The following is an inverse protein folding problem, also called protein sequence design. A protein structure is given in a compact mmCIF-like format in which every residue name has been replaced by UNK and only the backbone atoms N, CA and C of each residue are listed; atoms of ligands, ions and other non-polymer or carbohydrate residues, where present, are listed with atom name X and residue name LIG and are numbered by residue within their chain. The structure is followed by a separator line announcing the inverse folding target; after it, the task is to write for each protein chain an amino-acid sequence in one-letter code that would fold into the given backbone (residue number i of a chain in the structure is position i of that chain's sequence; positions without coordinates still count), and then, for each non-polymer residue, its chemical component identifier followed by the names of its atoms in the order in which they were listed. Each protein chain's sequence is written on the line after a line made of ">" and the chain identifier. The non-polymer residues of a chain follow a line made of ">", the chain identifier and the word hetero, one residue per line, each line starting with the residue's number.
data_IF_360239513176
#
_entry.id   IF_360239513176
#
_cell.length_a   1.000
_cell.length_b   1.000
_cell.length_c   1.000
_cell.angle_alpha   90.00
_cell.angle_beta   90.00
_cell.angle_gamma   90.00
#
_symmetry.space_group_name_H-M   'P 1'
#
loop_
_entity.id
_entity.type
_entity.pdbx_description
1 polymer ?
#
# COMPACT_ATOMS: atom_id res chain seq x y z
N UNK A 1 14.01 -10.10 33.38
CA UNK A 1 14.81 -8.51 33.19
C UNK A 1 13.73 -7.75 32.26
N UNK A 2 13.95 -6.51 33.00
CA UNK A 2 13.83 -5.27 32.94
C UNK A 2 14.06 -5.35 31.36
N UNK A 3 12.84 -5.03 30.22
CA UNK A 3 13.18 -5.07 28.75
C UNK A 3 13.81 -3.46 28.86
N UNK A 4 14.74 -3.62 28.37
CA UNK A 4 15.73 -1.80 27.76
C UNK A 4 14.42 -1.04 27.01
N UNK A 5 14.52 0.48 27.45
CA UNK A 5 13.34 0.93 27.25
C UNK A 5 13.26 2.58 26.18
N UNK A 6 12.95 3.07 25.21
CA UNK A 6 13.80 4.07 25.05
C UNK A 6 12.35 5.10 25.06
N UNK A 7 12.02 6.81 24.86
CA UNK A 7 11.36 7.26 25.44
C UNK A 7 11.80 8.53 24.28
N UNK A 8 10.30 8.75 23.75
CA UNK A 8 10.55 9.81 21.90
C UNK A 8 8.80 10.65 22.53
N UNK A 9 8.99 11.86 22.19
CA UNK A 9 7.61 12.21 21.71
C UNK A 9 6.94 11.99 20.89
N UNK A 10 7.40 11.46 20.00
CA UNK A 10 6.47 10.50 18.78
C UNK A 10 7.42 9.68 17.69
N UNK A 11 6.62 8.63 18.13
CA UNK A 11 6.75 7.44 17.29
C UNK A 11 6.48 6.74 16.58
N UNK A 12 6.74 6.65 14.79
CA UNK A 12 6.53 6.46 13.87
C UNK A 12 6.33 4.88 13.60
N UNK A 13 5.42 4.54 13.15
CA UNK A 13 5.56 2.76 12.73
C UNK A 13 5.47 2.15 11.55
N UNK A 14 6.98 1.89 10.70
CA UNK A 14 6.33 1.46 9.17
C UNK A 14 7.49 2.77 8.72
N UNK A 15 8.38 2.41 7.73
CA UNK A 15 9.01 2.97 7.37
C UNK A 15 8.72 3.67 5.34
N UNK A 16 7.72 3.20 5.02
CA UNK A 16 6.72 3.75 4.22
C UNK A 16 6.59 5.50 3.73
N UNK A 17 6.39 5.54 2.81
CA UNK A 17 6.09 7.20 2.34
C UNK A 17 5.96 7.66 3.66
N UNK A 18 3.97 7.13 3.92
CA UNK A 18 3.37 7.49 4.66
C UNK A 18 4.21 7.60 6.30
N UNK A 19 5.06 7.43 6.89
CA UNK A 19 5.69 7.16 8.10
C UNK A 19 6.57 7.91 8.06
N UNK A 20 7.65 7.68 6.63
CA UNK A 20 8.85 8.89 6.52
C UNK A 20 8.22 9.97 6.33
N UNK A 21 7.07 10.51 5.89
CA UNK A 21 6.63 11.93 5.58
C UNK A 21 5.85 12.46 7.02
N UNK A 22 5.25 11.61 8.07
CA UNK A 22 4.66 12.18 8.95
C UNK A 22 6.17 12.09 10.67
N UNK A 23 6.99 11.51 10.47
CA UNK A 23 8.45 11.75 11.13
C UNK A 23 9.12 12.91 10.71
N UNK A 24 8.95 12.82 8.71
CA UNK A 24 9.82 14.21 9.14
C UNK A 24 8.94 15.75 9.23
N UNK A 25 8.15 15.73 9.25
CA UNK A 25 6.77 16.93 9.76
C UNK A 25 7.11 16.95 11.15
N UNK A 26 7.20 15.67 12.09
CA UNK A 26 7.27 15.87 13.15
C UNK A 26 8.49 16.35 13.80
N UNK A 27 9.67 16.04 12.96
CA UNK A 27 10.96 15.93 13.58
C UNK A 27 11.09 17.77 13.63
N UNK A 28 10.77 17.59 12.11
CA UNK A 28 11.19 19.72 11.76
C UNK A 28 10.55 20.50 12.52
N UNK A 29 9.09 19.32 13.02
CA UNK A 29 8.23 20.43 14.35
C UNK A 29 9.03 20.60 15.17
N UNK A 30 10.36 19.93 15.56
CA UNK A 30 10.97 19.95 17.02
C UNK A 30 10.29 19.00 18.01
N UNK A 31 10.04 17.81 17.58
CA UNK A 31 9.39 16.90 18.66
C UNK A 31 10.64 16.03 18.41
N UNK A 32 11.24 15.41 19.36
CA UNK A 32 11.75 14.04 19.83
C UNK A 32 11.43 12.83 19.08
N UNK A 33 11.46 12.88 17.84
CA UNK A 33 10.47 11.56 16.77
C UNK A 33 11.86 10.21 16.33
N UNK A 34 11.23 9.27 16.39
CA UNK A 34 11.85 8.14 16.22
C UNK A 34 10.77 7.46 14.62
N UNK A 35 11.44 6.66 13.96
CA UNK A 35 10.92 6.03 12.79
C UNK A 35 11.22 4.64 13.16
N UNK A 36 10.78 3.51 13.75
CA UNK A 36 10.59 2.16 13.52
C UNK A 36 9.97 1.32 12.54
N UNK A 37 10.90 0.90 11.51
CA UNK A 37 10.88 0.28 10.37
C UNK A 37 11.62 -1.24 10.44
N UNK A 38 10.38 -2.03 10.16
CA UNK A 38 11.24 -3.46 9.72
C UNK A 38 11.64 -3.92 8.50
N UNK A 39 12.17 -2.89 7.56
CA UNK A 39 12.01 -2.93 6.41
C UNK A 39 10.99 -3.99 5.11
N UNK A 40 11.03 -3.64 4.35
CA UNK A 40 10.38 -3.85 3.21
C UNK A 40 9.18 -3.17 2.58
N UNK A 41 7.96 -4.33 2.85
CA UNK A 41 7.07 -3.58 2.11
C UNK A 41 6.44 -2.86 0.70
N UNK A 42 5.39 -2.42 0.75
CA UNK A 42 4.85 -2.17 -0.90
C UNK A 42 5.41 -1.33 -1.44
N UNK A 43 5.98 -0.10 -1.07
CA UNK A 43 6.89 0.89 -1.94
C UNK A 43 8.22 0.45 -2.10
N UNK A 44 9.39 -0.48 -1.24
CA UNK A 44 9.91 -0.75 -1.72
C UNK A 44 10.37 -1.98 -2.97
N UNK A 45 8.68 -2.59 -2.98
CA UNK A 45 8.90 -3.58 -4.37
C UNK A 45 8.51 -2.80 -6.00
N UNK A 46 8.84 -1.23 -5.89
CA UNK A 46 8.23 -0.84 -6.63
C UNK A 46 9.48 -1.07 -7.49
N UNK A 47 9.97 -1.45 -8.81
CA UNK A 47 11.05 -1.14 -9.38
C UNK A 47 11.30 0.76 -10.18
N UNK A 48 10.38 0.90 -10.18
CA UNK A 48 10.00 2.36 -10.83
C UNK A 48 8.98 3.30 -10.39
N UNK A 49 9.24 4.20 -9.72
CA UNK A 49 7.91 5.24 -9.54
C UNK A 49 7.68 5.69 -11.12
N UNK A 50 6.47 5.91 -11.83
CA UNK A 50 6.12 6.34 -12.43
C UNK A 50 4.95 7.62 -12.40
N UNK A 51 4.51 7.68 -11.44
CA UNK A 51 3.43 8.62 -10.97
C UNK A 51 3.40 9.58 -9.84
N UNK A 52 4.66 9.75 -9.55
CA UNK A 52 5.10 11.02 -8.23
C UNK A 52 5.82 11.81 -9.13
N UNK A 53 5.33 12.99 -9.15
CA UNK A 53 5.94 14.44 -9.56
C UNK A 53 7.20 14.94 -8.93
N UNK A 54 8.65 14.92 -9.81
CA UNK A 54 9.35 15.44 -8.64
C UNK A 54 10.30 13.86 -8.46
N UNK A 55 10.41 13.33 -9.06
CA UNK A 55 10.93 11.73 -9.17
C UNK A 55 11.34 11.86 -10.93
N UNK A 56 12.31 10.67 -11.27
CA UNK A 56 12.55 10.57 -12.59
C UNK A 56 12.02 9.04 -12.58
N UNK A 57 11.98 8.54 -13.99
CA UNK A 57 11.49 7.51 -14.56
C UNK A 57 12.67 6.00 -14.04
N UNK A 58 13.39 6.37 -13.64
CA UNK A 58 14.58 5.43 -13.50
C UNK A 58 14.50 5.29 -11.63
N UNK A 59 13.48 6.15 -11.53
CA UNK A 59 13.90 5.97 -9.54
C UNK A 59 13.01 4.83 -9.30
N UNK A 60 13.18 3.84 -8.48
CA UNK A 60 12.44 2.82 -7.84
C UNK A 60 12.45 3.34 -6.70
N UNK A 61 11.54 2.06 -5.92
CA UNK A 61 10.99 2.41 -4.82
C UNK A 61 11.80 2.38 -3.74
N UNK A 62 12.88 1.41 -3.65
CA UNK A 62 13.86 1.49 -2.62
C UNK A 62 14.81 2.79 -2.46
N UNK A 63 15.27 3.18 -3.56
CA UNK A 63 15.40 4.73 -3.81
C UNK A 63 15.01 5.88 -3.10
N UNK A 64 13.55 5.84 -3.64
CA UNK A 64 12.69 7.45 -2.84
C UNK A 64 12.53 6.52 -1.32
N UNK A 65 12.78 5.44 -0.89
CA UNK A 65 12.59 5.27 0.91
C UNK A 65 14.01 5.36 1.38
N UNK A 66 15.12 5.39 0.79
CA UNK A 66 15.96 5.76 0.70
C UNK A 66 16.60 7.19 1.07
N UNK A 67 16.24 8.11 0.17
CA UNK A 67 16.21 9.58 0.18
C UNK A 67 15.23 10.25 1.37
N UNK A 68 14.18 9.52 1.76
CA UNK A 68 13.20 9.76 3.02
C UNK A 68 13.96 9.63 4.13
N UNK A 69 14.24 8.67 4.47
CA UNK A 69 15.70 8.27 5.37
C UNK A 69 16.66 9.29 5.58
N UNK A 70 17.92 9.53 4.46
CA UNK A 70 18.49 10.50 4.49
C UNK A 70 18.29 11.86 5.28
N UNK A 71 16.58 12.43 4.30
CA UNK A 71 16.62 13.58 4.88
C UNK A 71 15.88 13.55 6.36
N UNK A 72 15.37 12.35 6.77
CA UNK A 72 14.93 12.44 8.56
C UNK A 72 16.34 12.08 9.26
N UNK A 73 17.62 11.51 9.27
CA UNK A 73 18.60 11.63 9.72
C UNK A 73 19.59 13.19 9.52
N UNK A 74 19.55 13.66 8.70
CA UNK A 74 19.84 15.21 8.24
C UNK A 74 18.99 16.35 9.58
N UNK A 75 17.95 15.83 9.83
CA UNK A 75 17.06 16.43 10.94
C UNK A 75 16.69 16.21 12.39
N UNK A 76 17.63 15.06 12.44
CA UNK A 76 18.03 14.47 14.16
C UNK A 76 17.35 13.15 14.00
N UNK A 77 15.99 13.01 13.44
CA UNK A 77 15.35 11.61 14.02
C UNK A 77 15.75 10.36 13.97
N UNK A 78 15.13 9.95 15.18
CA UNK A 78 16.11 8.23 15.48
C UNK A 78 15.29 7.44 14.59
N UNK A 79 16.57 6.64 13.43
CA UNK A 79 15.52 5.88 12.90
C UNK A 79 15.99 4.22 13.22
N UNK A 80 15.21 3.75 13.30
CA UNK A 80 15.27 2.15 14.14
C UNK A 80 15.08 1.39 13.31
N UNK A 81 15.69 0.11 13.30
CA UNK A 81 15.17 -1.26 12.19
C UNK A 81 14.83 -2.34 13.56
N UNK A 82 13.53 -2.59 13.72
CA UNK A 82 12.89 -3.39 14.28
C UNK A 82 11.40 -3.37 14.39
N UNK A 83 11.06 -4.44 14.68
CA UNK A 83 9.49 -4.83 14.59
C UNK A 83 8.58 -4.80 15.65
N UNK A 84 7.60 -3.96 15.96
CA UNK A 84 7.37 -3.71 16.81
C UNK A 84 5.77 -4.85 16.94
N UNK A 85 5.78 -5.79 17.97
CA UNK A 85 4.75 -7.11 17.92
C UNK A 85 3.34 -6.74 18.58
N UNK A 86 3.48 -6.07 19.51
CA UNK A 86 2.03 -5.48 20.40
C UNK A 86 2.63 -3.85 20.64
N UNK A 87 1.00 -3.25 21.14
CA UNK A 87 1.52 -2.01 21.81
C UNK A 87 0.31 -1.67 23.13
N UNK A 88 0.57 -0.86 23.80
CA UNK A 88 -0.41 -0.71 24.46
C UNK A 88 -0.25 1.01 25.20
N UNK A 89 -0.92 0.72 26.30
CA UNK A 89 -0.80 2.22 27.02
C UNK A 89 0.40 1.68 28.29
N UNK A 90 0.90 2.74 28.52
CA UNK A 90 1.59 2.93 30.20
C UNK A 90 1.01 3.53 31.57
N UNK A 91 1.23 3.37 32.66
CA UNK A 91 0.22 3.85 33.90
C UNK A 91 0.38 5.12 33.88
N UNK A 92 1.22 5.58 33.37
CA UNK A 92 1.02 7.32 33.24
C UNK A 92 -0.01 7.69 31.62
N UNK A 93 -0.43 6.94 31.11
CA UNK A 93 -1.04 7.17 30.11
C UNK A 93 -0.49 7.16 28.60
N UNK A 94 0.83 7.30 28.62
CA UNK A 94 1.69 7.21 27.14
C UNK A 94 1.40 6.00 26.54
N UNK A 95 2.17 5.51 25.47
CA UNK A 95 2.10 4.25 24.87
C UNK A 95 3.12 3.70 24.75
N UNK A 96 3.36 2.83 25.09
CA UNK A 96 4.21 1.78 24.57
C UNK A 96 3.81 1.17 23.53
N UNK A 97 5.48 0.55 22.78
CA UNK A 97 4.88 -0.05 21.06
C UNK A 97 6.17 -1.16 21.82
N UNK A 98 5.99 -2.91 22.06
CA UNK A 98 6.53 -4.12 22.21
C UNK A 98 7.64 -4.06 21.38
N UNK A 99 8.69 -3.57 20.82
CA UNK A 99 10.19 -4.19 19.91
C UNK A 99 10.60 -5.82 19.89
N UNK A 100 11.13 -5.85 19.19
CA UNK A 100 12.00 -7.44 19.60
C UNK A 100 12.50 -7.44 20.81
N UNK A 101 13.74 -6.53 21.12
CA UNK A 101 14.68 -6.29 22.10
C UNK A 101 14.58 -4.75 23.33
N UNK A 102 14.08 -4.08 22.56
CA UNK A 102 13.34 -3.02 23.19
C UNK A 102 12.23 -2.97 23.28
N UNK A 103 11.62 -1.57 24.14
CA UNK A 103 10.02 -1.16 24.17
C UNK A 103 10.61 0.52 24.24
N UNK A 104 9.43 0.50 23.26
CA UNK A 104 9.59 1.97 23.19
C UNK A 104 8.42 2.96 23.65
N UNK A 105 8.76 4.22 24.68
CA UNK A 105 7.56 4.94 25.03
C UNK A 105 7.32 6.18 24.28
N UNK A 106 5.83 6.66 23.89
CA UNK A 106 6.02 8.08 23.34
C UNK A 106 4.69 8.28 23.97
N UNK A 107 4.88 10.23 23.48
CA UNK A 107 3.03 10.54 23.45
C UNK A 107 2.56 10.80 22.71
N UNK A 108 2.78 10.29 21.22
CA UNK A 108 2.07 10.48 20.04
C UNK A 108 2.50 9.32 19.51
N UNK A 109 1.98 8.45 18.68
CA UNK A 109 1.91 7.21 18.17
C UNK A 109 1.80 7.55 16.56
N UNK A 110 2.66 7.27 15.41
CA UNK A 110 2.03 7.57 14.30
C UNK A 110 2.19 5.74 13.47
N UNK A 111 0.87 5.28 13.22
CA UNK A 111 0.47 3.86 12.42
C UNK A 111 0.55 3.90 11.20
N UNK A 112 1.70 3.83 10.49
CA UNK A 112 2.30 3.45 9.02
C UNK A 112 2.67 2.54 8.58
N UNK A 113 1.75 1.38 9.04
CA UNK A 113 1.95 -0.04 8.67
C UNK A 113 1.53 -0.49 7.19
N UNK A 114 0.65 0.06 6.41
CA UNK A 114 0.38 -0.30 5.53
C UNK A 114 -0.45 -1.63 5.45
N UNK A 115 -0.27 -2.22 3.83
CA UNK A 115 -1.55 -3.58 3.94
C UNK A 115 -0.53 -4.28 2.72
N UNK A 116 -1.14 -5.31 2.66
CA UNK A 116 -0.64 -6.44 1.74
C UNK A 116 -1.52 -6.89 1.20
N UNK A 117 -1.45 -6.43 -0.43
CA UNK A 117 -2.08 -7.87 -1.62
C UNK A 117 -1.94 -8.98 -1.37
N UNK A 118 -3.70 -8.75 -1.65
CA UNK A 118 -3.64 -10.81 -1.75
C UNK A 118 -3.48 -11.32 -3.12
N UNK A 119 -2.67 -12.39 -2.99
CA UNK A 119 -2.23 -12.98 -4.07
C UNK A 119 -3.17 -14.24 -4.50
N UNK A 120 -2.92 -14.11 -5.53
CA UNK A 120 -3.66 -15.33 -6.49
C UNK A 120 -3.16 -17.10 -5.84
N UNK A 121 -3.85 -17.57 -5.81
CA UNK A 121 -3.52 -18.87 -5.40
C UNK A 121 -3.39 -19.80 -6.17
N UNK A 122 -2.48 -20.71 -6.94
CA UNK A 122 -1.06 -20.26 -6.70
C UNK A 122 -0.72 -19.05 -7.31
N UNK A 123 0.44 -18.26 -7.22
CA UNK A 123 0.52 -17.49 -7.08
C UNK A 123 1.19 -16.83 -8.38
N UNK A 124 0.80 -17.08 -9.25
CA UNK A 124 1.12 -17.20 -10.60
C UNK A 124 0.43 -15.84 -11.96
N UNK A 125 1.57 -15.37 -12.82
CA UNK A 125 2.50 -14.47 -12.59
C UNK A 125 2.95 -14.28 -11.62
N UNK A 126 4.52 -14.01 -12.10
CA UNK A 126 5.60 -13.34 -11.15
C UNK A 126 5.08 -11.64 -11.13
N UNK A 127 4.87 -11.39 -9.75
CA UNK A 127 4.71 -10.14 -9.36
C UNK A 127 6.08 -9.36 -9.72
N UNK A 128 5.01 -8.16 -10.56
CA UNK A 128 6.48 -7.03 -11.09
C UNK A 128 7.07 -7.64 -12.54
N UNK A 129 6.12 -8.99 -13.33
CA UNK A 129 6.75 -9.43 -14.00
C UNK A 129 5.66 -9.93 -15.22
N UNK A 130 4.46 -9.62 -15.12
CA UNK A 130 3.42 -9.69 -15.40
C UNK A 130 2.27 -9.72 -14.36
N UNK A 131 2.86 -9.57 -13.42
CA UNK A 131 1.40 -9.93 -12.59
C UNK A 131 1.30 -8.11 -11.60
N UNK A 132 0.51 -7.59 -11.93
CA UNK A 132 0.36 -5.97 -10.93
C UNK A 132 -0.70 -5.92 -10.08
N UNK A 133 -0.82 -5.06 -9.68
CA UNK A 133 -1.92 -5.37 -8.38
C UNK A 133 -2.48 -3.24 -8.34
N UNK A 134 -1.72 -2.58 -9.05
CA UNK A 134 -2.81 -1.15 -9.19
C UNK A 134 -2.00 -0.49 -10.51
N UNK A 135 -4.48 -0.54 -10.82
CA UNK A 135 -4.06 -0.06 -12.22
C UNK A 135 -3.51 1.19 -12.59
N UNK A 136 -3.60 2.55 -11.40
CA UNK A 136 -3.38 3.30 -11.19
C UNK A 136 -1.98 4.01 -11.78
N UNK A 137 -0.79 2.59 -11.53
CA UNK A 137 0.32 2.73 -11.36
C UNK A 137 0.65 2.21 -12.75
N UNK A 138 0.25 1.07 -13.36
CA UNK A 138 0.57 0.24 -14.81
C UNK A 138 -0.10 0.39 -15.74
N UNK A 139 -1.40 0.63 -15.64
CA UNK A 139 -2.60 0.52 -16.92
C UNK A 139 -1.37 1.34 -18.37
N UNK A 140 -0.87 2.21 -18.03
CA UNK A 140 -0.68 3.10 -19.39
C UNK A 140 0.64 2.12 -20.31
N UNK A 141 1.23 0.76 -19.48
CA UNK A 141 1.86 -0.09 -19.73
C UNK A 141 1.37 -1.32 -21.11
N UNK A 142 -0.44 -1.01 -21.31
CA UNK A 142 -1.18 -2.25 -21.42
C UNK A 142 -1.57 -1.60 -23.18
N UNK A 143 -1.57 -0.05 -23.04
CA UNK A 143 -1.66 0.30 -24.47
C UNK A 143 -1.75 -0.38 -25.39
N UNK A 144 -2.62 -0.88 -26.58
CA UNK A 144 -2.27 -1.65 -27.32
C UNK A 144 -2.28 -3.14 -27.01
N UNK A 145 -2.03 -3.59 -26.18
CA UNK A 145 -1.30 -5.08 -25.76
C UNK A 145 -2.80 -5.76 -24.92
N UNK A 146 -2.52 -7.33 -25.42
CA UNK A 146 -3.18 -8.02 -24.52
C UNK A 146 -3.14 -8.09 -22.85
N UNK A 147 -4.08 -8.00 -22.27
CA UNK A 147 -3.94 -7.99 -20.53
C UNK A 147 -5.08 -8.59 -20.28
N UNK A 148 -5.08 -9.11 -18.92
CA UNK A 148 -6.02 -9.77 -18.25
C UNK A 148 -6.31 -9.34 -16.83
N UNK A 149 -7.34 -9.42 -16.18
CA UNK A 149 -7.40 -9.14 -14.80
C UNK A 149 -7.86 -10.34 -13.95
N UNK A 150 -7.35 -10.58 -13.13
CA UNK A 150 -7.68 -11.92 -12.20
C UNK A 150 -8.33 -11.27 -10.88
N UNK A 151 -9.68 -12.29 -10.62
CA UNK A 151 -10.76 -11.59 -9.41
C UNK A 151 -11.91 -12.10 -9.69
N UNK A 152 -12.92 -12.12 -8.93
CA UNK A 152 -14.19 -12.83 -9.26
C UNK A 152 -15.25 -11.72 -8.50
N UNK A 153 -14.71 -10.56 -7.92
CA UNK A 153 -15.77 -9.63 -7.24
C UNK A 153 -16.06 -8.19 -8.63
N UNK A 154 -16.82 -7.41 -7.45
CA UNK A 154 -17.06 -5.97 -8.17
C UNK A 154 -16.00 -4.89 -8.45
N UNK A 155 -15.14 -4.99 -8.02
CA UNK A 155 -13.61 -4.57 -8.16
C UNK A 155 -13.22 -5.03 -9.68
N UNK A 156 -13.03 -6.38 -9.81
CA UNK A 156 -11.82 -6.81 -10.44
C UNK A 156 -12.65 -6.83 -12.28
N UNK A 157 -14.20 -6.77 -12.14
CA UNK A 157 -14.77 -6.36 -13.50
C UNK A 157 -14.99 -4.90 -13.91
N UNK A 158 -15.00 -4.18 -13.11
CA UNK A 158 -14.44 -2.53 -13.62
C UNK A 158 -13.21 -2.27 -13.41
N UNK A 159 -12.59 -3.00 -13.29
CA UNK A 159 -10.89 -3.13 -13.40
C UNK A 159 -10.43 -3.31 -14.62
N UNK A 160 -11.15 -4.44 -15.72
CA UNK A 160 -11.43 -4.68 -16.82
C UNK A 160 -12.08 -3.96 -17.48
N UNK A 161 -12.85 -3.23 -17.42
CA UNK A 161 -13.98 -2.38 -18.27
C UNK A 161 -13.33 -1.33 -18.17
N UNK A 162 -12.62 -0.43 -17.24
CA UNK A 162 -11.26 0.61 -17.23
C UNK A 162 -10.15 0.15 -18.22
N UNK A 163 -10.00 -0.71 -18.10
CA UNK A 163 -8.53 -0.92 -19.32
C UNK A 163 -8.91 -1.04 -20.94
N UNK A 164 -10.23 -1.06 -20.99
CA UNK A 164 -10.39 -0.72 -22.17
C UNK A 164 -10.49 0.47 -22.96
N UNK A 165 -9.83 1.42 -22.32
CA UNK A 165 -9.36 3.21 -22.85
C UNK A 165 -8.29 2.88 -23.07
N UNK A 166 -7.43 1.59 -23.18
CA UNK A 166 -5.82 1.28 -23.32
C UNK A 166 -5.79 0.15 -24.16
N UNK A 167 -6.92 -0.48 -24.10
CA UNK A 167 -7.08 -1.78 -25.34
C UNK A 167 -8.32 -1.96 -25.36
N UNK A 168 -8.02 -2.92 -26.42
CA UNK A 168 -9.53 -3.83 -26.65
C UNK A 168 -9.43 -5.11 -26.61
N UNK A 169 -8.10 -5.77 -26.02
CA UNK A 169 -7.73 -7.28 -25.96
C UNK A 169 -7.82 -7.14 -24.05
N UNK A 170 -9.52 -7.15 -23.41
CA UNK A 170 -8.82 -7.61 -22.36
C UNK A 170 -9.91 -8.84 -21.80
N UNK A 171 -9.35 -9.71 -20.86
CA UNK A 171 -9.68 -10.92 -20.19
C UNK A 171 -10.21 -10.60 -18.97
N UNK A 172 -10.95 -10.96 -18.28
CA UNK A 172 -11.36 -11.36 -16.57
C UNK A 172 -11.70 -12.89 -16.73
N UNK A 173 -10.31 -13.28 -15.61
CA UNK A 173 -10.05 -14.29 -15.23
C UNK A 173 -10.83 -14.52 -13.78
N UNK A 174 -12.06 -15.04 -13.66
CA UNK A 174 -12.22 -15.87 -12.04
C UNK A 174 -11.86 -16.75 -11.64
N UNK A 175 -10.98 -17.22 -12.33
CA UNK A 175 -9.92 -19.00 -12.21
C UNK A 175 -11.26 -20.06 -11.47
N UNK A 176 -12.37 -20.15 -11.43
CA UNK A 176 -12.93 -21.19 -10.81
C UNK A 176 -14.13 -20.87 -10.11
N UNK A 177 -13.49 -19.48 -9.55
CA UNK A 177 -14.45 -18.83 -8.75
C UNK A 177 -15.53 -18.34 -9.37
N UNK A 178 -16.84 -18.64 -8.63
CA UNK A 178 -18.14 -18.27 -8.83
C UNK A 178 -18.30 -16.34 -8.31
N UNK A 179 -18.87 -15.55 -10.27
CA UNK A 179 -18.68 -14.14 -9.71
C UNK A 179 -19.26 -13.82 -8.80
N UNK A 180 -18.56 -12.52 -8.20
CA UNK A 180 -19.53 -11.94 -7.09
C UNK A 180 -19.82 -10.40 -7.25
N UNK A 181 -19.91 -9.80 -9.00
CA UNK A 181 -20.59 -8.46 -9.13
C UNK A 181 -22.12 -8.55 -8.83
N UNK A 182 -22.65 -6.96 -9.56
CA UNK A 182 -24.01 -7.21 -9.46
C UNK A 182 -24.30 -7.49 -11.31
N UNK A 183 -26.01 -7.83 -11.12
CA UNK A 183 -26.56 -7.93 -12.78
C UNK A 183 -25.89 -6.94 -13.47
N UNK A 184 -26.03 -5.58 -12.86
CA UNK A 184 -26.03 -3.94 -13.92
C UNK A 184 -24.42 -4.88 -14.21
N UNK A 185 -23.34 -4.99 -13.42
CA UNK A 185 -21.82 -5.13 -14.13
C UNK A 185 -21.94 -6.59 -14.58
N UNK A 186 -22.53 -7.17 -14.78
CA UNK A 186 -22.48 -8.64 -15.78
C UNK A 186 -23.50 -7.90 -17.32
N UNK A 187 -24.19 -7.35 -17.08
CA UNK A 187 -24.77 -6.85 -18.55
C UNK A 187 -23.67 -5.59 -18.74
N UNK A 188 -22.89 -4.79 -18.41
CA UNK A 188 -21.79 -4.16 -18.60
C UNK A 188 -20.84 -5.08 -19.53
N UNK A 189 -20.57 -6.26 -18.83
CA UNK A 189 -19.46 -7.61 -19.38
C UNK A 189 -19.67 -8.02 -20.34
N UNK A 190 -20.99 -8.52 -20.72
CA UNK A 190 -21.82 -8.84 -22.22
C UNK A 190 -21.65 -7.56 -22.95
N UNK A 191 -22.17 -6.53 -22.47
CA UNK A 191 -22.30 -5.85 -23.58
C UNK A 191 -20.83 -4.68 -24.21
N UNK A 192 -19.95 -5.30 -23.81
CA UNK A 192 -18.21 -5.08 -23.62
C UNK A 192 -17.66 -6.14 -24.61
N UNK A 193 -16.17 -5.63 -25.03
CA UNK A 193 -15.52 -6.44 -25.67
C UNK A 193 -13.85 -7.37 -24.18
N UNK A 194 -15.03 -7.34 -23.48
CA UNK A 194 -14.14 -8.47 -22.37
C UNK A 194 -14.41 -9.63 -22.12
N UNK A 195 -13.50 -10.59 -22.55
CA UNK A 195 -13.92 -11.88 -22.17
C UNK A 195 -13.71 -12.95 -21.13
N UNK A 196 -14.95 -12.95 -20.40
CA UNK A 196 -14.96 -13.85 -19.04
C UNK A 196 -14.36 -15.44 -18.91
N UNK A 197 -13.45 -15.49 -18.77
CA UNK A 197 -12.60 -17.12 -18.62
C UNK A 197 -12.58 -17.29 -16.84
N UNK A 198 -13.36 -19.05 -17.58
CA UNK A 198 -13.76 -19.54 -15.99
C UNK A 198 -13.03 -20.22 -15.36
N UNK A 199 -12.28 -20.96 -16.45
CA UNK A 199 -11.07 -21.97 -16.06
C UNK A 199 -9.62 -21.14 -15.63
N UNK A 200 -9.88 -22.31 -14.87
CA UNK A 200 -8.67 -22.05 -13.46
C UNK A 200 -6.65 -22.28 -14.54
N UNK A 201 -5.89 -20.98 -13.61
CA UNK A 201 -4.68 -20.57 -14.74
C UNK A 201 -4.06 -21.98 -14.14
N UNK A 202 -3.49 -22.91 -14.57
CA UNK A 202 -2.61 -24.38 -14.30
C UNK A 202 -0.95 -23.67 -14.19
N UNK A 203 -0.98 -22.71 -15.29
CA UNK A 203 0.79 -22.60 -15.20
C UNK A 203 1.42 -21.11 -16.23
N UNK A 204 2.39 -20.77 -16.65
CA UNK A 204 3.06 -19.48 -17.32
C UNK A 204 3.67 -20.14 -18.55
N UNK A 205 3.68 -19.26 -19.23
CA UNK A 205 5.13 -19.25 -20.03
C UNK A 205 5.95 -17.79 -20.13
N UNK A 206 6.76 -18.16 -19.83
CA UNK A 206 8.05 -16.86 -19.49
C UNK A 206 9.07 -16.67 -20.99
N UNK A 207 9.14 -15.63 -21.47
CA UNK A 207 9.84 -14.95 -22.45
C UNK A 207 11.39 -15.35 -21.75
N UNK A 208 12.70 -14.80 -22.66
CA UNK A 208 13.91 -15.20 -21.81
C UNK A 208 14.48 -14.13 -21.17
N UNK A 209 13.65 -13.09 -21.05
CA UNK A 209 14.20 -11.85 -19.99
C UNK A 209 13.07 -12.36 -18.55
N UNK A 210 12.29 -13.15 -18.52
CA UNK A 210 11.61 -13.50 -17.54
C UNK A 210 10.12 -13.10 -17.33
N UNK A 211 9.94 -11.96 -18.62
CA UNK A 211 8.50 -11.79 -18.35
C UNK A 211 7.53 -12.88 -18.99
N UNK A 212 6.38 -12.24 -18.26
CA UNK A 212 5.18 -13.10 -18.67
C UNK A 212 5.11 -13.36 -20.50
N UNK A 213 4.72 -14.30 -20.99
CA UNK A 213 4.33 -14.31 -22.17
C UNK A 213 2.58 -15.18 -22.45
N UNK A 214 2.49 -15.68 -22.26
CA UNK A 214 1.40 -17.05 -22.03
C UNK A 214 1.19 -17.24 -20.59
N UNK A 215 -0.30 -17.45 -20.12
CA UNK A 215 -0.96 -18.61 -19.41
C UNK A 215 -1.67 -19.35 -19.77
N UNK A 216 -1.06 -20.65 -18.86
CA UNK A 216 -2.18 -22.02 -19.57
C UNK A 216 -3.21 -21.96 -18.59
N UNK A 217 -3.87 -22.58 -19.08
CA UNK A 217 -5.49 -22.95 -18.65
C UNK A 217 -6.04 -24.29 -18.57
N UNK A 218 -6.32 -24.82 -17.33
CA UNK A 218 -6.91 -26.31 -17.22
C UNK A 218 -7.47 -26.95 -18.42
N UNK A 219 -8.62 -26.12 -18.98
CA UNK A 219 -9.01 -26.73 -20.34
C UNK A 219 -8.99 -25.46 -21.33
N UNK A 220 -9.87 -25.80 -22.69
CA UNK A 220 -9.22 -24.58 -23.93
C UNK A 220 -10.45 -23.66 -23.79
N UNK A 221 -9.63 -22.57 -23.84
CA UNK A 221 -10.31 -20.88 -23.71
C UNK A 221 -10.65 -20.82 -25.48
N UNK A 222 -12.07 -20.73 -25.46
CA UNK A 222 -11.97 -19.62 -26.44
C UNK A 222 -11.14 -18.92 -27.45
N UNK A 223 -11.69 -18.55 -28.68
CA UNK A 223 -10.92 -17.26 -28.97
C UNK A 223 -11.75 -15.97 -28.64
N UNK A 224 -10.97 -14.78 -28.59
CA UNK A 224 -11.23 -13.78 -28.24
C UNK A 224 -12.57 -13.26 -29.16
N UNK A 225 -13.43 -12.61 -28.12
CA UNK A 225 -14.61 -12.10 -29.07
C UNK A 225 -14.33 -10.96 -29.85
N UNK A 226 -13.32 -10.50 -29.98
CA UNK A 226 -12.51 -9.08 -30.59
C UNK A 226 -12.01 -9.67 -32.15
N UNK A 227 -12.05 -11.06 -32.50
CA UNK A 227 -10.63 -11.09 -33.47
C UNK A 227 -9.29 -10.89 -33.32
N UNK A 228 -9.10 -11.22 -32.10
CA UNK A 228 -7.44 -10.57 -31.28
C UNK A 228 -6.20 -10.88 -32.78
N UNK A 229 -4.95 -10.19 -32.94
CA UNK A 229 -3.83 -10.16 -33.26
C UNK A 229 -3.28 -10.96 -33.02
N UNK A 230 -3.52 -11.95 -31.90
CA UNK A 230 -2.33 -13.22 -31.34
C UNK A 230 -3.06 -14.21 -31.60
N UNK A 231 -2.51 -14.94 -32.79
CA UNK A 231 -3.37 -16.50 -33.30
C UNK A 231 -2.91 -17.24 -31.92
N UNK A 232 -4.20 -17.94 -31.65
CA UNK A 232 -4.22 -18.64 -29.91
C UNK A 232 -3.53 -20.21 -30.75
N UNK A 233 -2.75 -20.37 -29.80
CA UNK A 233 -2.17 -21.44 -29.84
C UNK A 233 -2.93 -23.01 -29.81
N UNK A 234 -2.55 -23.66 -29.21
CA UNK A 234 -3.59 -25.11 -28.83
C UNK A 234 -4.94 -24.77 -28.00
N UNK A 235 -5.43 -23.88 -27.86
CA UNK A 235 -7.12 -23.58 -27.13
C UNK A 235 -7.06 -23.40 -25.54
N UNK A 236 -5.85 -24.12 -24.85
CA UNK A 236 -5.18 -23.93 -23.80
C UNK A 236 -4.63 -23.18 -23.29
N UNK A 237 -4.15 -22.50 -23.84
CA UNK A 237 -2.82 -20.75 -23.78
C UNK A 237 -3.10 -19.81 -24.49
N UNK A 238 -3.09 -18.50 -23.97
CA UNK A 238 -3.62 -17.51 -24.43
C UNK A 238 -2.28 -16.35 -24.10
N UNK A 239 -1.50 -15.77 -24.83
CA UNK A 239 -0.67 -14.73 -24.39
C UNK A 239 -1.32 -13.38 -24.06
N UNK A 240 -0.50 -12.70 -23.40
CA UNK A 240 -0.43 -11.62 -22.28
C UNK A 240 0.45 -11.05 -22.30
N UNK A 241 0.55 -9.68 -22.32
CA UNK A 241 1.65 -9.01 -22.17
C UNK A 241 1.72 -8.93 -20.22
N UNK A 242 0.77 -8.81 -19.71
CA UNK A 242 0.72 -8.53 -18.16
C UNK A 242 -1.08 -8.52 -17.86
N UNK A 243 -0.88 -8.22 -16.59
CA UNK A 243 -2.46 -8.14 -15.96
C UNK A 243 -2.42 -8.09 -14.46
N UNK A 244 -3.96 -7.75 -14.14
CA UNK A 244 -3.93 -7.09 -12.94
C UNK A 244 -4.41 -8.83 -11.79
N UNK A 245 -4.05 -9.08 -10.32
CA UNK A 245 -5.03 -9.12 -9.39
C UNK A 245 -5.53 -8.53 -8.81
N UNK A 246 -7.35 -8.73 -8.07
CA UNK A 246 -7.83 -7.69 -7.69
C UNK A 246 -8.66 -8.86 -6.44
N UNK A 247 -7.77 -9.51 -5.92
CA UNK A 247 -8.47 -10.46 -4.68
C UNK A 247 -8.51 -9.44 -3.28
N UNK A 248 -8.38 -8.23 -3.42
CA UNK A 248 -8.28 -7.37 -1.85
C UNK A 248 -7.00 -7.15 -1.52
N UNK A 249 -7.22 -6.77 0.04
CA UNK A 249 -6.43 -6.46 0.71
C UNK A 249 -6.06 -6.60 2.16
N UNK A 250 -4.75 -7.19 2.66
CA UNK A 250 -4.67 -7.36 4.37
C UNK A 250 -4.41 -5.92 5.11
N UNK A 251 -5.10 -5.36 5.38
CA UNK A 251 -4.47 -4.34 6.36
C UNK A 251 -3.73 -4.79 7.48
N UNK A 252 -2.73 -3.95 7.77
CA UNK A 252 -1.44 -4.20 9.05
C UNK A 252 -1.94 -3.34 10.42
N UNK A 253 -3.25 -3.68 10.63
CA UNK A 253 -4.13 -3.11 11.77
C UNK A 253 -4.41 -3.93 13.29
N UNK A 254 -2.72 -4.79 12.74
CA UNK A 254 -3.50 -5.20 14.58
C UNK A 254 -2.71 -4.72 16.08
N UNK A 255 -1.83 -3.00 15.34
CA UNK A 255 -1.21 -2.44 16.48
C UNK A 255 -2.11 -1.64 16.63
N UNK A 256 -2.78 -0.75 15.71
CA UNK A 256 -4.31 0.00 15.91
C UNK A 256 -5.18 -1.03 16.49
N UNK A 257 -5.75 -1.89 16.65
CA UNK A 257 -6.60 -2.83 17.46
C UNK A 257 -5.66 -3.30 18.54
N UNK A 258 -4.80 -3.69 19.02
CA UNK A 258 -3.87 -3.40 20.56
C UNK A 258 -4.23 -2.11 21.10
N UNK A 259 -4.06 -1.28 20.62
CA UNK A 259 -4.29 0.21 20.96
C UNK A 259 -5.80 0.90 21.29
N UNK A 260 -6.77 0.30 20.82
CA UNK A 260 -8.51 0.29 20.82
C UNK A 260 -8.76 1.03 19.68
N UNK A 261 -8.73 1.33 18.91
CA UNK A 261 -8.36 2.25 17.54
C UNK A 261 -10.32 1.14 17.03
N UNK A 262 -10.80 2.02 16.69
CA UNK A 262 -12.17 1.87 15.70
C UNK A 262 -11.70 1.62 14.45
N UNK A 263 -11.96 0.15 13.56
CA UNK A 263 -12.19 -0.53 12.20
C UNK A 263 -13.15 0.26 11.85
N UNK A 264 -12.89 -0.27 10.33
CA UNK A 264 -14.00 -0.16 9.40
C UNK A 264 -14.04 -0.94 8.63
N UNK A 265 -15.14 -2.16 8.09
CA UNK A 265 -15.40 -3.18 7.83
C UNK A 265 -14.53 -3.94 7.02
N UNK A 266 -14.03 -3.50 6.35
CA UNK A 266 -12.93 -3.68 5.46
C UNK A 266 -11.23 -4.29 6.20
N UNK A 267 -11.21 -3.18 7.46
CA UNK A 267 -9.92 -3.67 8.18
C UNK A 267 -9.19 -2.45 8.44
N UNK A 268 -9.46 -1.39 7.38
CA UNK A 268 -8.77 -0.37 7.37
C UNK A 268 -8.91 0.64 8.74
N UNK A 269 -8.04 1.35 8.94
CA UNK A 269 -8.17 2.03 10.90
C UNK A 269 -9.38 3.17 10.24
N UNK A 270 -9.73 3.56 10.95
CA UNK A 270 -10.91 4.60 11.10
C UNK A 270 -10.47 5.89 11.45
N UNK A 271 -10.13 6.87 10.53
CA UNK A 271 -9.54 8.14 10.98
C UNK A 271 -10.32 9.42 10.42
N UNK A 272 -9.77 10.54 11.13
CA UNK A 272 -10.46 12.08 10.35
C UNK A 272 -9.32 12.34 9.15
N UNK A 273 -10.09 13.73 8.49
CA UNK A 273 -8.91 14.20 7.52
C UNK A 273 -7.87 14.71 8.29
N UNK A 274 -7.52 14.22 8.85
CA UNK A 274 -5.50 15.17 9.54
C UNK A 274 -5.10 13.38 10.19
N UNK A 275 -5.37 12.22 9.95
CA UNK A 275 -5.08 10.70 10.14
C UNK A 275 -5.37 10.56 12.11
N UNK A 276 -6.44 11.36 12.31
CA UNK A 276 -6.43 10.80 14.15
C UNK A 276 -7.67 9.71 13.65
N UNK A 277 -7.00 8.38 14.77
CA UNK A 277 -7.93 7.60 15.25
C UNK A 277 -9.17 8.05 16.43
N UNK A 278 -9.71 7.05 16.68
CA UNK A 278 -10.50 7.19 17.75
C UNK A 278 -9.92 7.09 18.57
N UNK A 279 -8.58 6.78 18.94
CA UNK A 279 -7.67 7.10 20.60
C UNK A 279 -7.10 8.09 20.43
N UNK A 280 -7.05 9.03 21.30
CA UNK A 280 -6.35 10.58 21.45
C UNK A 280 -5.04 9.93 21.66
N UNK A 281 -3.81 10.70 20.72
CA UNK A 281 -2.85 10.76 20.66
C UNK A 281 -2.47 9.61 19.28
N UNK A 282 -3.68 8.66 18.52
CA UNK A 282 -2.59 8.15 17.72
C UNK A 282 -3.46 8.17 16.73
N UNK A 283 -2.36 8.31 15.76
CA UNK A 283 -2.47 8.69 13.97
C UNK A 283 -2.60 7.36 13.59
N UNK A 284 -2.96 7.53 12.38
CA UNK A 284 -3.40 5.95 11.47
C UNK A 284 -2.82 7.03 10.02
N UNK A 285 -1.98 6.76 8.99
CA UNK A 285 -1.58 7.16 7.87
C UNK A 285 -1.66 6.04 6.54
N UNK A 286 -1.65 6.50 5.31
CA UNK A 286 -1.18 5.96 4.30
C UNK A 286 -2.25 4.99 4.00
N UNK A 287 -1.49 3.62 3.39
CA UNK A 287 -2.16 2.42 2.59
C UNK A 287 -2.69 1.17 4.08
N UNK A 288 -2.55 2.02 5.24
CA UNK A 288 -3.37 1.69 6.14
C UNK A 288 -4.74 2.21 6.87
N UNK A 289 -5.30 3.42 5.65
CA UNK A 289 -6.54 4.11 5.90
C UNK A 289 -7.41 4.04 4.97
N UNK A 290 -8.61 4.32 4.53
CA UNK A 290 -9.49 4.17 3.40
C UNK A 290 -9.02 5.65 2.64
N UNK A 291 -9.13 4.91 1.23
CA UNK A 291 -8.64 5.92 0.35
C UNK A 291 -7.73 4.99 -1.00
N UNK A 292 -7.31 5.87 -1.88
CA UNK A 292 -6.72 5.40 -2.89
C UNK A 292 -5.31 5.40 -1.90
N UNK A 293 -4.63 4.02 -2.74
CA UNK A 293 -3.47 3.33 -2.31
C UNK A 293 -2.15 3.90 -2.99
N UNK A 294 -1.48 4.89 -3.19
CA UNK A 294 -1.06 5.83 -3.99
C UNK A 294 -0.16 6.39 -2.82
N UNK A 295 1.48 6.52 -3.65
CA UNK A 295 2.71 7.12 -2.98
C UNK A 295 2.51 8.92 -2.43
N UNK A 296 2.24 9.47 -3.63
CA UNK A 296 1.65 11.03 -3.22
C UNK A 296 0.62 11.44 -2.25
N UNK A 297 -0.23 10.04 -2.11
CA UNK A 297 -1.48 10.47 -1.39
C UNK A 297 -1.02 10.27 0.15
N UNK A 298 -0.44 9.21 0.34
CA UNK A 298 0.40 8.40 2.05
C UNK A 298 1.41 9.47 2.19
N UNK A 299 2.24 10.17 1.06
CA UNK A 299 3.37 11.30 1.60
C UNK A 299 2.39 12.38 2.09
N UNK A 300 1.07 12.96 1.45
CA UNK A 300 0.23 13.99 2.18
C UNK A 300 -0.74 13.25 3.27
N UNK A 301 -0.96 12.50 3.43
CA UNK A 301 -1.61 12.20 4.88
C UNK A 301 -0.69 11.89 6.32
N UNK A 302 0.61 11.25 5.89
CA UNK A 302 2.13 11.40 6.67
C UNK A 302 2.05 13.10 6.73
N UNK A 303 2.01 13.84 6.00
CA UNK A 303 2.43 15.29 6.16
C UNK A 303 0.88 15.66 6.93
N UNK A 304 -0.08 15.99 7.04
CA UNK A 304 -1.66 15.93 8.03
C UNK A 304 -0.75 15.55 9.28
N UNK A 305 -0.73 14.12 9.58
CA UNK A 305 -0.30 13.74 10.78
C UNK A 305 0.57 14.57 11.61
N UNK A 306 1.67 14.78 10.75
CA UNK A 306 3.23 15.17 11.19
C UNK A 306 2.16 16.60 11.79
N UNK A 307 2.06 17.32 11.34
CA UNK A 307 1.46 18.65 11.42
C UNK A 307 0.32 18.91 13.07
N UNK A 308 -0.41 17.78 12.57
CA UNK A 308 -1.61 17.68 13.55
C UNK A 308 -0.96 16.85 14.68
N UNK A 309 0.15 16.63 15.26
CA UNK A 309 0.28 16.21 15.98
C UNK A 309 1.11 17.64 16.72
N UNK A 310 1.98 18.22 16.01
CA UNK A 310 2.48 19.20 16.56
C UNK A 310 1.11 20.67 17.33
N UNK A 311 0.14 20.23 16.90
CA UNK A 311 -1.37 21.07 17.39
C UNK A 311 -1.59 20.52 18.71
N UNK A 312 -1.48 19.21 18.59
CA UNK A 312 -1.45 18.52 20.22
C UNK A 312 -0.64 18.73 21.00
N UNK A 313 0.32 18.21 20.92
CA UNK A 313 1.56 18.62 21.87
C UNK A 313 2.20 19.50 22.20
N UNK A 314 1.55 20.90 21.48
CA UNK A 314 2.52 22.02 22.23
C UNK A 314 1.02 22.73 22.42
N UNK A 315 1.24 23.81 23.50
CA UNK A 315 0.92 25.15 23.35
C UNK A 315 1.13 26.25 23.02
N UNK A 316 -0.08 26.85 21.96
CA UNK A 316 0.18 28.41 21.20
C UNK A 316 -1.02 29.49 22.12
N UNK A 317 -0.33 30.65 22.13
CA UNK A 317 1.62 30.87 22.09
C UNK A 317 1.84 30.19 23.37
N UNK A 318 3.14 29.86 23.02
CA UNK A 318 4.19 29.24 23.77
C UNK A 318 4.45 29.59 25.04
N UNK A 319 4.53 29.84 25.99
CA UNK A 319 4.66 30.12 27.84
C UNK A 319 5.62 31.46 27.69
N UNK A 320 6.15 32.41 27.67
CA UNK A 320 6.50 32.77 27.47
C UNK A 320 8.10 33.00 28.45
N UNK A 321 7.89 32.53 30.39
CA UNK A 321 8.97 31.65 30.48
C UNK A 321 9.87 30.44 29.72
N UNK A 322 9.28 29.95 29.36
CA UNK A 322 9.50 28.40 28.59
C UNK A 322 10.47 29.23 27.36
N UNK A 323 9.62 29.84 26.68
CA UNK A 323 10.90 30.63 25.63
C UNK A 323 11.98 31.67 25.98
N UNK A 324 12.27 31.98 27.21
CA UNK A 324 13.05 32.55 27.54
C UNK A 324 14.23 32.16 28.19
N UNK A 325 13.60 30.67 29.02
CA UNK A 325 14.93 29.54 29.26
C UNK A 325 15.22 28.58 28.08
N UNK A 326 14.62 28.39 27.18
CA UNK A 326 15.05 27.25 26.65
C UNK A 326 15.61 27.31 24.98
N UNK A 327 15.15 28.85 24.71
CA UNK A 327 15.43 29.65 23.68
C UNK A 327 14.37 28.88 22.61
N UNK A 328 14.97 29.33 21.29
CA UNK A 328 14.03 28.57 19.78
C UNK A 328 14.51 27.38 19.75
N UNK A 329 13.78 26.51 19.09
CA UNK A 329 13.44 24.87 18.69
C UNK A 329 14.15 24.58 17.68
#
# INVERSE_FOLDING_TARGET
>A
MAVDQQEYEVVAVGGGPAGLSAALYSVRLGHETALVDRGGGRAAMMKDVHNLVGTTEETSGMELLQIGKEQLEEYGCTLLSDRIGSAGRTDDDRFRLCGTDVDYVADAVVLATGMNDVRPDPPLPRTGRGLHYCLHCDAHMFADESVYVMGYGESAAHVAAILLNFTDEVDLLTRGDEPEWSDDTDEMLETHPIDVIHEDVTGVQNGSDGWLKALEFEDSVGPRPTGSRTESGDGAVREYKGGFALYGADYNSGLATDLGCELNDDGTVEVDDHGRTSVDGVYAVGDLTPGHNQVPIALGDGAKAGISIHWTLRDFPRDPDLVTEQGPV
#
